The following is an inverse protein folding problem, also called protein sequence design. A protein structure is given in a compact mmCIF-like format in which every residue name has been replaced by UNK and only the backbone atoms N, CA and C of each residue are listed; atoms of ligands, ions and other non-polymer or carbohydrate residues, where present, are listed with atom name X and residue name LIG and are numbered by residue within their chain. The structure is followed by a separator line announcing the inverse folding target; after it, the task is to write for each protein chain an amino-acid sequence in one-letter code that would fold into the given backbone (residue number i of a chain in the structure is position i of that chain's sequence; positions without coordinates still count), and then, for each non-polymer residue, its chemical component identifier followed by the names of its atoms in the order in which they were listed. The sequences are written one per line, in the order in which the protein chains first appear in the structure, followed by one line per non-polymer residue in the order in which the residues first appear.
data_IF_146613414496
#
_entry.id   IF_146613414496
#
_cell.length_a   1.000
_cell.length_b   1.000
_cell.length_c   1.000
_cell.angle_alpha   90.00
_cell.angle_beta   90.00
_cell.angle_gamma   90.00
#
_symmetry.space_group_name_H-M   'P 1'
#
loop_
_entity.id
_entity.type
_entity.pdbx_description
1 polymer ?
#
# COMPACT_ATOMS: atom_id res chain seq x y z
N UNK A 1 38.21 -9.07 6.34
CA UNK A 1 36.87 -8.98 6.05
C UNK A 1 35.85 -9.94 6.46
N UNK A 2 36.39 -11.27 7.38
CA UNK A 2 35.01 -11.71 8.47
C UNK A 2 35.63 -11.63 9.70
N UNK A 3 36.24 -10.87 10.08
CA UNK A 3 36.55 -10.84 11.03
C UNK A 3 36.01 -9.30 11.42
N UNK A 4 36.17 -7.97 11.03
CA UNK A 4 35.42 -6.59 10.68
C UNK A 4 34.00 -7.01 10.77
N UNK A 5 33.72 -8.08 9.64
CA UNK A 5 32.12 -8.73 9.65
C UNK A 5 31.54 -9.02 10.28
N UNK A 6 32.31 -10.01 11.41
CA UNK A 6 31.44 -10.72 12.54
C UNK A 6 32.12 -9.52 13.70
N UNK A 7 32.53 -8.24 13.96
CA UNK A 7 32.12 -7.29 14.44
C UNK A 7 30.56 -6.61 14.04
N UNK A 8 30.46 -6.24 13.27
CA UNK A 8 29.24 -5.77 12.50
C UNK A 8 28.43 -6.57 12.92
N UNK A 9 28.25 -8.01 13.05
CA UNK A 9 27.34 -8.85 12.92
C UNK A 9 26.55 -8.67 14.07
N UNK A 10 27.78 -9.05 15.50
CA UNK A 10 27.68 -8.71 17.03
C UNK A 10 26.93 -7.54 17.12
N UNK A 11 27.38 -6.66 16.62
CA UNK A 11 26.56 -5.15 16.57
C UNK A 11 24.86 -5.20 16.36
N UNK A 12 25.08 -5.74 15.15
CA UNK A 12 23.67 -6.08 14.56
C UNK A 12 22.85 -6.60 15.46
N UNK A 13 22.85 -8.08 15.73
CA UNK A 13 22.93 -9.06 16.92
C UNK A 13 22.04 -8.15 18.33
N UNK A 14 23.00 -7.22 18.89
CA UNK A 14 22.68 -6.55 19.92
C UNK A 14 21.59 -5.85 19.76
N UNK A 15 20.99 -5.23 18.34
CA UNK A 15 19.98 -4.30 18.11
C UNK A 15 18.85 -5.18 18.00
N UNK A 16 19.13 -6.83 16.93
CA UNK A 16 17.93 -7.61 17.36
C UNK A 16 16.87 -7.70 18.14
N UNK A 17 18.17 -8.14 19.22
CA UNK A 17 17.74 -9.09 20.69
C UNK A 17 16.91 -7.59 21.44
N UNK A 18 16.58 -6.45 21.12
CA UNK A 18 16.77 -5.23 21.88
C UNK A 18 14.79 -5.15 21.14
N UNK A 19 14.67 -5.72 20.31
CA UNK A 19 13.53 -5.41 18.94
C UNK A 19 12.97 -7.20 19.77
N UNK A 20 13.65 -7.90 19.53
CA UNK A 20 12.89 -9.28 19.69
C UNK A 20 12.58 -9.40 21.21
N UNK A 21 13.13 -8.78 22.19
CA UNK A 21 12.36 -8.64 24.09
C UNK A 21 11.19 -8.03 23.39
N UNK A 22 11.34 -5.99 23.33
CA UNK A 22 10.01 -5.51 22.95
C UNK A 22 8.92 -6.02 22.43
N UNK A 23 9.20 -6.84 21.33
CA UNK A 23 7.93 -7.55 20.89
C UNK A 23 7.44 -8.31 21.77
N UNK A 24 8.53 -9.74 22.43
CA UNK A 24 7.61 -10.97 23.22
C UNK A 24 7.15 -10.19 24.13
N UNK A 25 7.74 -8.88 24.93
CA UNK A 25 7.01 -8.34 25.98
C UNK A 25 5.79 -7.54 26.01
N UNK A 26 5.53 -7.20 24.24
CA UNK A 26 4.29 -6.42 23.88
C UNK A 26 3.18 -7.60 23.73
N UNK A 27 3.59 -9.14 23.20
CA UNK A 27 2.78 -10.25 23.15
C UNK A 27 2.16 -10.84 24.60
N UNK A 28 3.42 -10.75 25.30
CA UNK A 28 2.98 -11.50 26.80
C UNK A 28 1.55 -10.68 27.32
N UNK A 29 2.01 -9.49 27.18
CA UNK A 29 1.16 -7.99 27.77
C UNK A 29 -0.16 -8.43 26.93
N UNK A 30 -0.63 -8.71 25.76
CA UNK A 30 -1.82 -8.32 25.00
C UNK A 30 -2.26 -9.89 25.47
N UNK A 31 -1.59 -10.84 25.08
CA UNK A 31 -1.97 -12.25 25.80
C UNK A 31 -2.87 -12.55 27.29
N UNK A 32 -1.87 -11.54 27.83
CA UNK A 32 -2.53 -11.53 29.51
C UNK A 32 -3.86 -10.66 29.55
N UNK A 33 -4.15 -9.86 28.62
CA UNK A 33 -5.26 -9.03 28.81
C UNK A 33 -6.25 -9.84 27.89
N UNK A 34 -5.92 -10.69 26.82
CA UNK A 34 -6.98 -11.56 26.23
C UNK A 34 -7.47 -12.35 27.45
N UNK A 35 -7.07 -13.36 28.00
CA UNK A 35 -6.98 -14.03 29.30
C UNK A 35 -7.72 -13.51 30.06
N UNK A 36 -7.32 -12.21 30.55
CA UNK A 36 -7.86 -12.34 31.53
C UNK A 36 -9.83 -12.13 31.81
N UNK A 37 -10.36 -12.52 32.71
CA UNK A 37 -11.52 -12.69 32.99
C UNK A 37 -12.49 -11.26 33.18
N UNK A 38 -11.91 -10.30 33.00
CA UNK A 38 -12.57 -9.19 32.54
C UNK A 38 -13.40 -9.38 31.23
N UNK A 39 -12.68 -10.18 30.24
CA UNK A 39 -13.36 -10.50 28.96
C UNK A 39 -14.88 -11.68 29.05
N UNK A 40 -15.60 -11.17 28.68
CA UNK A 40 -16.96 -12.03 28.95
C UNK A 40 -16.78 -12.63 27.49
N UNK A 41 -16.81 -14.25 27.67
CA UNK A 41 -16.48 -15.77 26.46
C UNK A 41 -17.36 -14.92 25.66
N UNK A 42 -18.64 -14.60 26.07
CA UNK A 42 -20.05 -14.28 24.97
C UNK A 42 -19.80 -12.61 24.39
N UNK A 43 -19.65 -13.26 22.84
CA UNK A 43 -19.84 -11.49 22.31
C UNK A 43 -21.02 -11.30 22.46
N UNK A 44 -22.44 -11.48 22.99
CA UNK A 44 -24.01 -10.62 22.95
C UNK A 44 -23.75 -10.06 23.95
N UNK A 45 -22.60 -10.25 25.47
CA UNK A 45 -22.88 -10.13 26.61
C UNK A 45 -22.00 -8.27 26.77
N UNK A 46 -21.32 -8.37 25.69
CA UNK A 46 -20.19 -7.14 25.30
C UNK A 46 -20.57 -6.08 25.09
N UNK A 47 -19.91 -4.87 25.43
CA UNK A 47 -20.25 -2.91 25.13
C UNK A 47 -19.62 -3.75 23.67
N UNK A 48 -20.03 -2.62 22.76
CA UNK A 48 -19.38 -2.40 21.71
C UNK A 48 -17.77 -1.79 21.75
N UNK A 49 -17.95 -0.99 23.08
CA UNK A 49 -16.31 -0.85 23.34
C UNK A 49 -15.34 -1.75 23.40
N UNK A 50 -15.85 -3.04 24.32
CA UNK A 50 -14.91 -4.26 24.57
C UNK A 50 -14.78 -5.03 23.78
N UNK A 51 -15.84 -5.55 22.72
CA UNK A 51 -15.72 -6.26 21.60
C UNK A 51 -14.90 -5.47 20.60
N UNK A 52 -14.58 -3.62 20.49
CA UNK A 52 -13.24 -3.74 19.39
C UNK A 52 -12.17 -3.41 20.23
N UNK A 53 -12.04 -3.30 21.34
CA UNK A 53 -10.70 -3.97 22.13
C UNK A 53 -10.36 -5.12 22.19
N UNK A 54 -11.07 -5.85 21.82
CA UNK A 54 -10.67 -7.69 22.11
C UNK A 54 -10.04 -7.63 20.52
N UNK A 55 -10.78 -7.36 19.52
CA UNK A 55 -10.37 -7.05 17.59
C UNK A 55 -9.02 -6.30 17.77
N UNK A 56 -9.12 -5.61 18.35
CA UNK A 56 -7.70 -4.77 18.34
C UNK A 56 -6.53 -5.38 19.06
N UNK A 57 -6.49 -6.06 20.51
CA UNK A 57 -5.42 -7.33 21.09
C UNK A 57 -5.44 -8.04 19.99
N UNK A 58 -6.62 -9.06 19.12
CA UNK A 58 -6.71 -9.91 18.16
C UNK A 58 -5.51 -9.92 17.29
N UNK A 59 -5.92 -8.77 16.55
CA UNK A 59 -4.86 -8.25 16.02
C UNK A 59 -3.60 -7.48 15.92
N UNK A 60 -3.57 -6.97 16.87
CA UNK A 60 -1.86 -6.56 17.74
C UNK A 60 -1.19 -7.69 18.01
N UNK A 61 -1.93 -8.67 18.49
CA UNK A 61 -1.01 -10.04 18.63
C UNK A 61 -0.74 -10.49 17.29
N UNK A 62 -1.63 -10.96 16.50
CA UNK A 62 -0.90 -11.24 15.19
C UNK A 62 -0.11 -10.63 14.26
N UNK A 63 -0.10 -9.16 14.27
CA UNK A 63 0.94 -8.07 14.23
C UNK A 63 2.26 -8.65 14.79
N UNK A 64 2.50 -8.55 15.81
CA UNK A 64 3.48 -8.65 16.63
C UNK A 64 4.37 -9.85 16.11
N UNK A 65 3.44 -11.33 16.50
CA UNK A 65 3.80 -12.80 15.90
C UNK A 65 4.27 -12.82 14.50
N UNK A 66 3.68 -11.90 13.76
CA UNK A 66 4.11 -11.63 12.27
C UNK A 66 5.70 -11.07 12.46
N UNK A 67 5.84 -10.09 13.08
CA UNK A 67 7.08 -9.28 12.87
C UNK A 67 8.27 -10.39 13.94
N UNK A 68 7.43 -10.56 14.65
CA UNK A 68 9.08 -11.85 15.64
C UNK A 68 9.14 -12.79 14.47
N UNK A 69 8.32 -13.20 14.06
CA UNK A 69 9.27 -14.43 12.63
C UNK A 69 9.63 -13.40 11.72
N UNK A 70 9.43 -12.39 11.11
CA UNK A 70 10.03 -11.67 10.29
C UNK A 70 11.72 -11.17 10.72
N UNK A 71 11.99 -11.23 11.63
CA UNK A 71 12.91 -11.31 12.29
C UNK A 71 13.76 -12.28 12.41
N UNK A 72 13.26 -13.72 13.26
CA UNK A 72 13.80 -14.47 13.23
C UNK A 72 14.43 -15.26 11.89
N UNK A 73 13.67 -14.93 10.58
CA UNK A 73 13.64 -14.70 8.83
C UNK A 73 14.54 -14.28 8.25
N UNK A 74 14.91 -12.97 9.14
CA UNK A 74 15.88 -11.69 9.06
C UNK A 74 17.18 -12.37 9.25
N UNK A 75 17.56 -12.69 10.61
CA UNK A 75 18.65 -13.33 10.85
C UNK A 75 19.33 -14.61 10.62
N UNK A 76 17.45 -15.10 10.06
CA UNK A 76 18.32 -16.91 9.58
C UNK A 76 19.31 -16.57 8.15
N UNK A 77 18.42 -15.68 7.13
CA UNK A 77 18.68 -15.39 6.10
C UNK A 77 19.62 -14.53 5.13
N UNK A 78 19.34 -13.18 5.55
CA UNK A 78 19.84 -11.67 5.50
C UNK A 78 20.89 -10.88 6.15
N UNK A 79 21.16 -11.53 7.78
CA UNK A 79 21.84 -11.49 8.69
C UNK A 79 23.63 -11.06 8.39
N UNK A 80 23.75 -12.13 7.28
CA UNK A 80 25.29 -12.32 6.82
C UNK A 80 25.60 -11.62 5.73
N UNK A 81 24.78 -11.38 5.07
CA UNK A 81 24.77 -10.19 3.55
C UNK A 81 24.94 -9.14 4.13
N UNK A 82 23.94 -8.51 5.45
CA UNK A 82 23.79 -7.54 5.95
C UNK A 82 25.18 -6.90 6.41
N UNK A 83 25.50 -7.85 7.30
CA UNK A 83 26.91 -7.50 7.95
C UNK A 83 28.18 -7.45 6.91
N UNK A 84 28.19 -7.84 6.07
CA UNK A 84 29.20 -8.13 5.20
C UNK A 84 29.65 -6.80 4.46
N UNK A 85 28.17 -6.24 4.29
CA UNK A 85 27.50 -4.80 3.50
C UNK A 85 28.30 -3.84 3.75
N UNK A 86 27.73 -4.07 5.04
CA UNK A 86 28.17 -2.90 6.15
C UNK A 86 29.76 -2.93 6.48
N UNK A 87 30.06 -3.92 6.60
CA UNK A 87 31.83 -4.04 6.62
C UNK A 87 33.02 -3.40 5.99
N UNK A 88 32.05 -3.74 4.58
CA UNK A 88 32.90 -3.05 3.27
C UNK A 88 32.40 -1.58 3.22
N UNK A 89 31.47 -1.22 3.61
CA UNK A 89 31.17 0.01 3.36
C UNK A 89 31.79 1.28 4.55
N UNK A 90 31.67 0.45 6.01
CA UNK A 90 32.64 1.74 6.63
C UNK A 90 33.75 1.41 6.47
N UNK A 91 34.33 0.80 5.52
CA UNK A 91 36.31 1.00 5.39
C UNK A 91 36.61 2.25 4.88
N UNK A 92 37.84 2.95 5.08
CA UNK A 92 38.32 4.11 4.58
C UNK A 92 37.79 4.48 2.84
N UNK A 93 37.89 3.11 2.26
CA UNK A 93 38.27 2.70 0.81
C UNK A 93 36.23 3.30 0.57
N UNK A 94 35.80 2.69 1.68
CA UNK A 94 34.30 2.18 1.24
C UNK A 94 33.87 3.94 1.50
N UNK A 95 34.42 4.25 2.43
CA UNK A 95 34.03 5.85 3.12
C UNK A 95 34.25 6.68 2.13
N UNK A 96 35.31 6.58 1.15
CA UNK A 96 35.87 7.48 -0.01
C UNK A 96 34.75 7.13 -1.35
N UNK A 97 34.03 5.76 -1.40
CA UNK A 97 33.14 5.92 -2.30
C UNK A 97 32.01 5.91 -2.10
N UNK A 98 31.21 6.23 -0.77
CA UNK A 98 29.98 6.20 -0.30
C UNK A 98 29.97 7.45 0.83
N UNK A 99 30.84 8.19 0.98
CA UNK A 99 30.79 9.81 2.10
C UNK A 99 30.13 10.75 1.54
N UNK A 100 30.32 12.02 2.81
CA UNK A 100 30.40 13.27 2.32
C UNK A 100 31.44 13.89 1.21
N UNK A 101 30.61 13.68 -0.02
CA UNK A 101 31.85 14.02 -0.66
C UNK A 101 32.22 12.97 -2.01
N UNK A 102 31.51 12.10 -2.14
CA UNK A 102 31.75 11.09 -3.12
C UNK A 102 31.33 10.94 -4.16
N UNK A 103 31.93 10.08 -5.09
CA UNK A 103 31.36 10.39 -6.43
C UNK A 103 30.02 9.90 -6.42
N UNK A 104 29.22 9.19 -5.44
CA UNK A 104 27.83 9.18 -5.79
C UNK A 104 26.97 9.40 -4.68
N UNK A 105 27.22 10.38 -3.91
CA UNK A 105 26.53 11.35 -2.92
C UNK A 105 25.59 10.66 -1.63
N UNK A 106 25.88 9.42 -1.71
CA UNK A 106 25.03 8.59 -0.90
C UNK A 106 26.19 8.49 0.46
N UNK A 107 25.18 8.96 1.51
CA UNK A 107 25.99 8.69 3.39
C UNK A 107 26.07 6.90 3.08
N UNK A 108 26.93 6.48 3.92
CA UNK A 108 27.18 5.05 4.25
C UNK A 108 25.76 4.76 5.35
N UNK A 109 25.15 3.61 5.05
CA UNK A 109 24.02 3.38 5.75
C UNK A 109 24.46 3.16 7.06
N UNK A 110 23.18 3.81 8.31
CA UNK A 110 23.76 3.36 9.46
C UNK A 110 23.33 1.88 10.07
N UNK A 111 23.65 1.45 11.15
CA UNK A 111 23.35 -0.25 11.72
C UNK A 111 21.74 -0.32 11.27
N UNK A 112 21.05 0.82 11.73
CA UNK A 112 19.29 1.02 12.05
C UNK A 112 19.08 0.99 10.59
N UNK A 113 19.64 1.13 9.42
CA UNK A 113 19.52 1.39 8.00
C UNK A 113 19.70 0.20 7.84
N UNK A 114 20.78 -1.28 8.09
CA UNK A 114 20.78 -2.67 7.51
C UNK A 114 19.85 -3.24 8.00
N UNK A 115 18.63 -3.14 9.17
CA UNK A 115 17.88 -3.73 9.69
C UNK A 115 16.48 -3.79 8.86
N UNK A 116 16.25 -4.13 7.51
CA UNK A 116 15.11 -4.00 7.20
C UNK A 116 14.00 -4.32 6.65
N UNK A 117 13.69 -5.11 8.54
CA UNK A 117 12.74 -5.93 8.86
C UNK A 117 11.87 -4.92 9.34
N UNK A 118 10.26 -5.26 8.56
CA UNK A 118 8.69 -4.31 8.97
C UNK A 118 9.03 -3.18 10.39
N UNK A 119 9.07 -4.47 11.39
CA UNK A 119 9.29 -3.90 12.77
C UNK A 119 9.56 -2.82 13.12
N UNK A 120 11.07 -2.68 12.78
CA UNK A 120 11.87 -1.36 12.80
C UNK A 120 11.54 -0.35 12.20
N UNK A 121 11.37 -0.26 10.65
CA UNK A 121 11.06 0.37 10.24
C UNK A 121 9.83 1.57 10.03
N UNK A 122 8.66 0.48 10.99
CA UNK A 122 7.42 1.25 11.39
C UNK A 122 7.15 1.61 12.47
N UNK A 123 7.83 1.03 13.45
CA UNK A 123 7.97 1.03 15.25
C UNK A 123 8.50 2.57 14.99
N UNK A 124 9.84 2.88 14.41
CA UNK A 124 10.00 4.48 14.21
C UNK A 124 9.02 5.48 13.81
N UNK A 125 8.30 5.77 13.25
CA UNK A 125 7.29 6.50 12.96
C UNK A 125 5.69 6.66 13.60
N UNK A 126 5.27 5.30 14.17
CA UNK A 126 3.89 5.71 14.84
C UNK A 126 3.70 4.63 15.90
N UNK A 127 4.81 3.85 16.60
CA UNK A 127 4.58 2.89 17.62
C UNK A 127 3.94 1.68 17.20
N UNK A 128 3.86 1.24 15.99
CA UNK A 128 2.67 0.37 15.41
C UNK A 128 2.23 -0.78 15.76
N UNK A 129 2.48 -1.40 17.31
CA UNK A 129 2.91 -2.37 17.79
C UNK A 129 2.74 -2.73 18.92
N UNK A 130 2.13 -1.00 19.47
CA UNK A 130 1.13 -1.77 20.90
C UNK A 130 -0.27 -0.90 20.72
N UNK A 131 -1.16 -1.87 20.90
CA UNK A 131 -2.72 -1.22 20.93
C UNK A 131 -3.20 -0.18 22.09
N UNK A 132 -2.10 -0.08 23.18
CA UNK A 132 -2.45 1.38 23.66
C UNK A 132 -1.88 2.15 23.18
N UNK A 133 -1.16 2.28 22.62
CA UNK A 133 -0.40 3.63 22.13
C UNK A 133 -1.42 4.46 20.66
N UNK A 134 -2.14 3.36 20.02
CA UNK A 134 -3.51 3.97 19.10
C UNK A 134 -3.72 4.95 19.39
N UNK A 135 -3.06 6.69 19.10
CA UNK A 135 -4.29 7.13 19.16
C UNK A 135 -4.48 7.96 18.56
N UNK A 136 -5.51 9.04 17.68
CA UNK A 136 -6.52 9.26 16.93
C UNK A 136 -5.51 10.19 15.92
N UNK A 137 -4.57 11.18 16.81
CA UNK A 137 -3.88 12.16 16.18
C UNK A 137 -2.65 11.67 15.35
N UNK A 138 -2.54 10.33 15.62
CA UNK A 138 -1.19 9.75 14.96
C UNK A 138 -1.75 9.77 13.14
N UNK A 139 -2.76 9.70 12.97
CA UNK A 139 -3.76 9.66 11.68
C UNK A 139 -4.33 10.34 11.09
N UNK A 140 -3.79 12.08 11.64
CA UNK A 140 -4.69 13.20 11.57
C UNK A 140 -3.08 13.88 11.00
N UNK A 141 -3.24 15.22 10.20
CA UNK A 141 -2.59 16.27 9.45
C UNK A 141 -0.97 15.86 8.58
N UNK A 142 -1.66 14.92 8.09
CA UNK A 142 -0.80 13.87 7.14
C UNK A 142 -0.45 14.22 5.66
N UNK A 143 -0.61 15.25 5.32
CA UNK A 143 -0.61 16.21 4.61
C UNK A 143 0.32 17.45 4.84
N UNK A 144 1.20 17.03 6.21
CA UNK A 144 1.93 18.34 6.49
C UNK A 144 3.26 17.87 6.33
N UNK A 145 4.13 18.67 5.72
CA UNK A 145 5.58 18.83 5.05
C UNK A 145 6.05 18.02 6.14
N UNK A 146 6.93 16.72 5.91
CA UNK A 146 7.60 16.03 7.29
C UNK A 146 8.31 16.58 8.33
N UNK A 147 8.99 18.37 7.88
CA UNK A 147 9.43 18.87 9.10
C UNK A 147 8.41 19.56 10.01
N UNK A 148 7.45 20.00 9.34
CA UNK A 148 6.13 20.42 9.51
C UNK A 148 5.53 19.70 10.42
N UNK A 149 5.16 18.57 10.11
CA UNK A 149 4.21 17.36 10.94
C UNK A 149 5.32 17.89 12.15
N UNK A 150 6.86 16.93 12.26
CA UNK A 150 7.55 16.67 13.59
C UNK A 150 7.87 18.12 14.51
N UNK A 151 7.53 18.89 13.88
CA UNK A 151 7.92 19.89 14.72
C UNK A 151 7.07 20.29 15.74
N UNK A 152 5.36 20.14 14.95
CA UNK A 152 4.51 21.04 15.07
C UNK A 152 3.28 19.66 15.98
N UNK A 153 3.58 18.65 15.72
CA UNK A 153 2.84 17.71 16.27
C UNK A 153 2.66 17.27 17.69
N UNK A 154 3.56 17.51 18.71
CA UNK A 154 3.30 17.19 20.15
C UNK A 154 2.19 18.92 20.54
N UNK A 155 2.63 20.30 19.94
CA UNK A 155 1.96 21.16 19.95
C UNK A 155 0.14 20.56 19.94
N UNK A 156 0.24 20.11 18.73
CA UNK A 156 -0.89 20.38 18.22
C UNK A 156 -2.24 19.10 19.20
N UNK A 157 -0.78 17.88 19.40
CA UNK A 157 -1.79 16.93 20.73
C UNK A 157 -1.74 17.67 21.82
N UNK A 158 -1.31 18.94 22.38
CA UNK A 158 -0.90 19.58 23.64
C UNK A 158 -2.78 20.58 23.25
N UNK A 159 -3.23 21.23 22.26
CA UNK A 159 -4.42 21.74 22.23
C UNK A 159 -5.21 21.10 22.10
N UNK A 160 -5.13 19.42 21.39
CA UNK A 160 -6.00 18.39 21.32
C UNK A 160 -6.76 18.26 22.37
N UNK A 161 -5.74 17.85 23.49
CA UNK A 161 -6.15 17.12 24.83
C UNK A 161 -6.75 18.82 25.57
N UNK A 162 -6.47 20.06 25.51
CA UNK A 162 -7.59 20.94 26.23
C UNK A 162 -8.34 21.94 24.83
N UNK A 163 -8.82 20.89 24.00
CA UNK A 163 -10.23 21.03 23.12
C UNK A 163 -11.41 21.42 23.53
N UNK A 164 -11.52 21.10 25.00
CA UNK A 164 -12.78 21.32 25.61
C UNK A 164 -12.99 22.54 26.29
N UNK A 165 -12.10 23.35 26.27
CA UNK A 165 -11.24 24.43 27.01
C UNK A 165 -10.89 25.77 26.66
N UNK A 166 -9.85 25.47 25.09
CA UNK A 166 -9.61 26.54 24.26
C UNK A 166 -9.58 26.12 22.65
N UNK A 167 -10.28 27.05 22.42
CA UNK A 167 -10.29 27.30 20.62
C UNK A 167 -9.08 26.52 19.60
N UNK A 168 -7.88 26.71 19.97
CA UNK A 168 -7.13 26.70 19.63
C UNK A 168 -6.37 25.59 18.63
N UNK A 169 -7.38 24.25 19.28
CA UNK A 169 -6.81 23.25 18.39
C UNK A 169 -8.16 23.36 17.09
N UNK A 170 -9.26 23.61 17.21
CA UNK A 170 -10.10 24.02 15.68
C UNK A 170 -9.83 24.95 15.42
N UNK A 171 -8.83 25.87 15.45
CA UNK A 171 -8.50 27.12 14.34
C UNK A 171 -7.07 26.17 14.08
N UNK A 172 -6.41 25.74 14.69
CA UNK A 172 -5.32 24.41 13.62
C UNK A 172 -6.00 23.65 12.64
N UNK A 173 -7.08 23.13 12.87
CA UNK A 173 -7.75 21.80 12.19
C UNK A 173 -8.33 23.08 10.98
N UNK A 174 -9.09 23.62 11.72
CA UNK A 174 -10.24 24.84 10.79
C UNK A 174 -8.89 25.00 9.85
N UNK A 175 -7.98 25.98 9.79
CA UNK A 175 -6.72 26.11 8.67
C UNK A 175 -6.08 24.67 8.03
N UNK A 176 -5.84 23.84 8.66
CA UNK A 176 -5.37 23.15 8.02
C UNK A 176 -6.50 22.20 6.83
N UNK A 177 -7.47 21.72 7.66
CA UNK A 177 -8.84 21.70 6.24
C UNK A 177 -8.74 22.50 5.43
N UNK A 178 -8.85 23.62 5.22
CA UNK A 178 -8.96 24.31 4.63
C UNK A 178 -7.77 24.38 3.28
N UNK A 179 -6.60 24.59 4.03
CA UNK A 179 -5.45 24.87 3.15
C UNK A 179 -4.78 23.85 2.56
N UNK A 180 -5.19 22.27 3.16
CA UNK A 180 -4.84 21.01 2.54
C UNK A 180 -5.84 20.09 2.45
N UNK A 181 -6.72 19.94 2.67
CA UNK A 181 -7.95 18.58 2.86
C UNK A 181 -8.50 19.07 1.78
N UNK A 182 -9.23 20.61 1.49
CA UNK A 182 -10.29 20.75 0.83
C UNK A 182 -9.73 20.87 -0.93
N UNK A 183 -8.93 21.65 -0.66
CA UNK A 183 -8.39 21.83 -2.34
C UNK A 183 -8.02 19.99 -3.18
N UNK A 184 -7.20 19.67 -1.98
CA UNK A 184 -7.16 17.81 -2.64
C UNK A 184 -8.52 17.27 -2.44
N UNK A 185 -9.64 17.42 -1.84
CA UNK A 185 -11.06 16.59 -1.46
C UNK A 185 -11.61 17.11 -2.58
N UNK A 186 -11.78 18.60 -3.20
CA UNK A 186 -11.98 18.72 -4.89
C UNK A 186 -11.42 18.06 -5.65
N UNK A 187 -10.12 18.28 -5.80
CA UNK A 187 -9.35 17.46 -7.16
C UNK A 187 -9.56 15.74 -7.18
N UNK A 188 -9.93 15.42 -5.90
CA UNK A 188 -10.35 13.99 -5.92
C UNK A 188 -11.98 13.20 -6.31
N UNK A 189 -12.61 14.65 -5.95
CA UNK A 189 -14.27 14.24 -6.76
C UNK A 189 -13.68 14.71 -7.91
N UNK A 190 -13.22 14.98 -8.68
CA UNK A 190 -12.89 14.92 -10.45
C UNK A 190 -11.96 14.18 -11.14
N UNK A 191 -10.54 13.94 -10.19
CA UNK A 191 -9.92 12.81 -10.77
C UNK A 191 -9.51 11.42 -10.30
N UNK A 192 -10.20 11.14 -8.95
CA UNK A 192 -9.52 10.07 -8.43
C UNK A 192 -11.07 8.89 -8.79
N UNK A 193 -10.53 7.65 -9.09
CA UNK A 193 -11.67 6.99 -9.48
C UNK A 193 -12.57 6.39 -8.72
N UNK A 194 -11.78 5.94 -6.90
CA UNK A 194 -12.67 5.96 -6.08
C UNK A 194 -13.50 7.42 -5.50
N UNK A 195 -13.30 8.34 -5.79
CA UNK A 195 -13.96 9.71 -5.52
C UNK A 195 -14.75 10.35 -6.42
N UNK A 196 -13.97 10.30 -7.43
CA UNK A 196 -14.72 10.68 -8.71
C UNK A 196 -16.46 11.12 -9.03
N UNK A 197 -16.65 9.85 -8.71
CA UNK A 197 -18.24 9.43 -9.14
C UNK A 197 -19.06 10.00 -8.12
N UNK A 198 -18.26 10.91 -7.08
CA UNK A 198 -19.01 11.21 -5.87
C UNK A 198 -19.13 13.01 -5.82
N UNK A 199 -18.57 13.85 -6.99
CA UNK A 199 -18.02 15.28 -6.69
C UNK A 199 -19.15 16.33 -6.60
N UNK A 200 -20.62 16.08 -6.75
CA UNK A 200 -21.39 16.56 -6.78
C UNK A 200 -21.95 16.84 -4.45
N UNK A 201 -21.28 15.49 -4.14
CA UNK A 201 -21.47 15.34 -2.90
C UNK A 201 -19.85 15.82 -2.10
N UNK A 202 -19.05 15.49 -3.25
CA UNK A 202 -17.84 16.21 -2.42
C UNK A 202 -17.81 18.30 -2.53
N UNK A 203 -18.52 18.51 -3.12
CA UNK A 203 -18.68 19.72 -3.50
C UNK A 203 -19.86 20.39 -2.03
N UNK A 204 -20.71 19.69 -2.33
CA UNK A 204 -21.80 20.01 -1.24
C UNK A 204 -21.14 20.09 0.31
N UNK A 205 -20.29 18.99 0.68
CA UNK A 205 -19.50 18.41 2.01
C UNK A 205 -18.55 19.69 1.89
N UNK A 206 -17.89 20.45 1.10
CA UNK A 206 -17.29 21.87 1.25
C UNK A 206 -18.08 22.90 1.49
N UNK A 207 -19.77 23.15 1.21
CA UNK A 207 -20.00 24.09 1.11
C UNK A 207 -20.84 24.41 2.81
N UNK A 208 -20.81 22.97 3.08
CA UNK A 208 -21.28 22.82 4.37
C UNK A 208 -20.36 23.04 5.73
N UNK A 209 -19.26 23.23 5.37
CA UNK A 209 -18.03 23.32 6.07
C UNK A 209 -17.89 24.61 6.24
N UNK A 210 -18.01 25.21 5.07
CA UNK A 210 -17.59 27.04 5.02
C UNK A 210 -19.11 27.61 5.74
N UNK A 211 -20.22 26.87 5.88
CA UNK A 211 -21.22 27.47 6.43
C UNK A 211 -21.17 26.83 7.95
N UNK A 212 -20.54 26.44 7.91
CA UNK A 212 -20.23 25.43 10.10
C UNK A 212 -21.54 25.04 9.81
N UNK A 213 -22.11 23.99 9.25
CA UNK A 213 -23.42 23.46 9.34
C UNK A 213 -22.67 21.99 9.41
N UNK A 214 -22.31 21.94 11.10
CA UNK A 214 -21.52 20.97 11.45
C UNK A 214 -22.40 19.52 11.47
N UNK A 215 -23.86 19.78 12.06
CA UNK A 215 -24.51 18.93 12.03
C UNK A 215 -24.68 18.54 10.59
N UNK A 216 -25.27 18.45 9.77
CA UNK A 216 -25.31 18.19 8.64
C UNK A 216 -23.54 17.13 7.97
N UNK A 217 -22.36 17.80 8.18
CA UNK A 217 -21.23 17.28 8.02
C UNK A 217 -21.18 15.44 8.68
N UNK A 218 -21.70 16.23 10.33
CA UNK A 218 -21.65 14.90 11.35
C UNK A 218 -21.93 13.68 10.67
N UNK A 219 -23.22 13.44 9.59
CA UNK A 219 -24.34 12.75 9.45
C UNK A 219 -23.49 12.22 7.52
N UNK A 220 -23.16 13.28 7.34
CA UNK A 220 -22.82 13.33 5.76
C UNK A 220 -21.61 12.66 5.58
N UNK A 221 -20.67 12.58 6.22
CA UNK A 221 -18.91 12.45 6.37
C UNK A 221 -18.74 10.96 6.53
N UNK A 222 -19.34 10.46 8.03
CA UNK A 222 -19.32 9.01 7.77
C UNK A 222 -19.48 8.12 6.79
N UNK A 223 -20.82 8.19 6.24
CA UNK A 223 -21.36 7.58 5.09
C UNK A 223 -20.41 7.52 3.70
N UNK A 224 -20.08 8.96 3.93
CA UNK A 224 -19.45 9.39 2.22
C UNK A 224 -18.14 8.59 2.74
N UNK A 225 -16.99 8.61 3.79
CA UNK A 225 -16.15 7.63 4.03
C UNK A 225 -15.88 6.23 3.85
N UNK A 226 -17.10 5.52 4.35
CA UNK A 226 -17.66 4.48 4.50
C UNK A 226 -17.77 3.90 2.79
N UNK A 227 -18.46 4.57 2.51
CA UNK A 227 -19.23 3.91 0.95
C UNK A 227 -17.53 3.95 -0.15
N UNK A 228 -16.63 5.37 0.19
CA UNK A 228 -15.36 5.33 -0.79
C UNK A 228 -14.86 3.68 -0.01
N UNK A 229 -14.32 3.81 1.12
CA UNK A 229 -13.61 2.11 1.43
C UNK A 229 -14.47 1.00 0.66
N UNK A 230 -15.61 1.30 0.83
CA UNK A 230 -16.59 0.32 0.35
C UNK A 230 -16.47 -0.14 -1.49
N UNK A 231 -16.35 1.29 -1.80
CA UNK A 231 -15.68 1.29 -3.37
C UNK A 231 -14.03 0.52 -3.99
N UNK A 232 -13.30 0.99 -3.09
CA UNK A 232 -11.93 0.50 -2.90
C UNK A 232 -12.16 -1.19 -2.51
N UNK A 233 -12.76 -1.56 -2.03
CA UNK A 233 -13.10 -2.90 -1.70
C UNK A 233 -13.54 -3.74 -2.85
N UNK A 234 -14.35 -3.32 -3.42
CA UNK A 234 -15.09 -3.52 -4.86
C UNK A 234 -13.96 -4.22 -5.18
N UNK A 235 -13.08 -2.95 -5.87
CA UNK A 235 -12.16 -2.88 -6.57
C UNK A 235 -11.17 -4.51 -6.23
N UNK A 236 -10.80 -4.28 -4.90
CA UNK A 236 -9.62 -5.27 -4.54
C UNK A 236 -10.19 -7.00 -4.76
N UNK A 237 -11.57 -7.05 -5.73
CA UNK A 237 -12.79 -8.33 -6.25
C UNK A 237 -13.21 -8.73 -5.00
N UNK A 238 -13.89 -7.88 -4.00
CA UNK A 238 -14.41 -8.69 -3.25
C UNK A 238 -15.94 -8.63 -4.20
N UNK A 239 -16.94 -9.48 -3.52
CA UNK A 239 -18.07 -9.55 -4.26
C UNK A 239 -19.11 -8.22 -3.44
N UNK A 240 -19.70 -8.02 -4.70
CA UNK A 240 -20.21 -6.85 -4.31
C UNK A 240 -21.67 -7.49 -3.35
N UNK A 241 -22.18 -8.59 -3.51
CA UNK A 241 -22.94 -9.18 -2.14
C UNK A 241 -22.41 -9.66 -1.22
N UNK A 242 -21.18 -10.25 -1.05
CA UNK A 242 -19.85 -9.93 0.12
C UNK A 242 -19.92 -8.74 0.78
N UNK A 243 -19.39 -7.48 -0.05
CA UNK A 243 -19.58 -6.27 0.58
C UNK A 243 -20.68 -5.46 1.11
N UNK A 244 -21.54 -5.87 0.45
CA UNK A 244 -22.82 -5.18 1.18
C UNK A 244 -22.94 -5.37 2.70
N UNK A 245 -22.34 -7.10 2.75
CA UNK A 245 -23.25 -7.84 4.16
C UNK A 245 -21.79 -7.30 5.01
N UNK A 246 -20.78 -7.01 4.32
CA UNK A 246 -19.55 -6.95 5.29
C UNK A 246 -19.30 -5.98 6.18
N UNK A 247 -19.00 -6.17 7.48
CA UNK A 247 -18.80 -5.08 8.34
C UNK A 247 -17.82 -4.37 8.21
N UNK A 248 -17.44 -3.29 8.26
CA UNK A 248 -16.08 -2.11 7.47
C UNK A 248 -14.89 -2.84 8.01
N UNK A 249 -14.77 -3.00 9.49
CA UNK A 249 -13.63 -4.25 9.78
C UNK A 249 -13.10 -4.98 8.53
N UNK A 250 -14.38 -5.95 7.90
CA UNK A 250 -13.76 -6.67 7.29
C UNK A 250 -13.03 -6.51 5.95
N UNK A 251 -13.65 -5.13 5.42
CA UNK A 251 -13.62 -4.30 4.19
C UNK A 251 -12.09 -3.61 4.51
N UNK A 252 -11.79 -3.24 5.58
CA UNK A 252 -10.47 -2.38 6.14
C UNK A 252 -9.12 -3.77 6.04
N UNK A 253 -9.73 -4.88 6.46
CA UNK A 253 -8.81 -6.12 6.94
C UNK A 253 -8.68 -6.38 5.08
N UNK A 254 -8.88 -6.70 4.34
CA UNK A 254 -9.24 -6.60 2.67
C UNK A 254 -8.37 -5.44 2.41
N UNK A 255 -8.56 -4.40 2.18
CA UNK A 255 -7.20 -3.72 1.73
C UNK A 255 -5.98 -3.71 2.39
N UNK A 256 -6.22 -4.19 3.67
CA UNK A 256 -4.46 -4.27 4.57
C UNK A 256 -3.76 -5.30 3.82
N UNK A 257 -4.19 -6.80 3.15
CA UNK A 257 -3.76 -7.26 2.26
C UNK A 257 -3.25 -6.99 0.88
N UNK A 258 -3.35 -5.47 0.53
CA UNK A 258 -2.86 -5.32 -0.13
C UNK A 258 -2.19 -4.09 -0.26
N UNK A 259 -2.42 -3.49 0.77
CA UNK A 259 -1.20 -2.47 0.92
C UNK A 259 -0.84 -2.12 2.27
N UNK A 260 0.08 -1.58 2.59
CA UNK A 260 1.04 -1.44 3.71
C UNK A 260 0.86 0.06 4.08
N UNK A 261 -0.48 0.22 4.43
CA UNK A 261 -1.20 1.98 5.04
C UNK A 261 -0.81 2.11 5.80
N UNK A 262 -0.27 3.01 6.60
CA UNK A 262 -0.12 3.88 8.01
C UNK A 262 -2.02 4.19 8.16
N UNK A 263 -2.58 3.08 8.99
CA UNK A 263 -3.78 4.26 9.82
C UNK A 263 -4.90 3.29 9.49
N UNK A 264 -4.49 2.12 8.90
CA UNK A 264 -5.64 1.05 8.91
C UNK A 264 -6.09 0.68 10.57
N UNK A 265 -4.91 0.79 11.09
CA UNK A 265 -5.49 0.60 12.70
C UNK A 265 -6.38 1.47 13.13
N UNK A 266 -6.62 2.95 12.94
CA UNK A 266 -7.45 4.11 13.28
C UNK A 266 -8.76 3.28 12.28
N UNK A 267 -8.93 3.37 11.51
CA UNK A 267 -10.41 2.92 10.45
C UNK A 267 -10.77 1.41 11.06
N UNK A 268 -9.91 0.72 11.64
CA UNK A 268 -10.52 -0.76 12.22
C UNK A 268 -11.12 -0.35 13.24
N UNK A 269 -10.89 -0.21 14.49
CA UNK A 269 -10.80 0.53 16.21
C UNK A 269 -11.40 1.35 16.31
N UNK A 270 -11.20 2.78 15.82
CA UNK A 270 -11.22 4.30 16.67
C UNK A 270 -12.64 4.59 15.93
N UNK A 271 -12.27 4.93 14.69
CA UNK A 271 -13.26 5.74 13.52
C UNK A 271 -14.62 4.86 13.61
N UNK A 272 -15.01 3.18 13.77
CA UNK A 272 -16.29 2.91 14.14
C UNK A 272 -16.54 3.18 15.07
N UNK A 273 -15.86 3.01 15.87
CA UNK A 273 -16.32 3.55 17.85
C UNK A 273 -17.36 4.79 17.60
N UNK A 274 -17.15 5.93 17.16
CA UNK A 274 -16.86 7.23 16.75
C UNK A 274 -18.51 7.53 16.17
N UNK A 275 -18.13 6.43 14.71
CA UNK A 275 -19.45 6.57 14.15
C UNK A 275 -20.60 5.88 15.06
N UNK A 276 -20.72 4.83 15.48
CA UNK A 276 -21.36 4.81 16.24
C UNK A 276 -22.25 4.99 17.09
N UNK A 277 -21.32 5.88 18.11
CA UNK A 277 -21.61 6.64 18.97
C UNK A 277 -22.70 7.84 18.61
N UNK A 278 -22.07 8.54 16.99
CA UNK A 278 -22.59 9.47 16.73
C UNK A 278 -24.53 9.54 16.09
N UNK A 279 -24.41 8.09 15.10
CA UNK A 279 -25.07 7.29 14.71
C UNK A 279 -26.69 7.35 15.92
N UNK A 280 -26.10 6.74 17.12
CA UNK A 280 -26.92 6.40 18.14
C UNK A 280 -27.74 7.49 19.06
N UNK A 281 -26.98 8.21 18.65
CA UNK A 281 -27.38 10.03 19.39
C UNK A 281 -26.25 9.72 20.86
N UNK A 282 -25.27 8.82 20.55
CA UNK A 282 -24.80 8.77 22.59
C UNK A 282 -23.61 10.06 22.69
N UNK A 283 -22.66 10.52 21.68
CA UNK A 283 -22.33 11.58 21.50
C UNK A 283 -22.84 13.22 21.96
N UNK A 284 -23.70 13.06 22.72
CA UNK A 284 -24.76 14.79 23.25
C UNK A 284 -23.54 15.23 23.92
N UNK A 285 -22.24 14.82 24.22
CA UNK A 285 -21.27 15.51 25.39
C UNK A 285 -20.14 16.16 23.87
N UNK A 286 -19.47 15.40 23.19
CA UNK A 286 -18.36 16.29 22.20
C UNK A 286 -20.19 17.19 21.05
N UNK A 287 -19.17 18.55 20.89
CA UNK A 287 -19.83 19.22 20.06
C UNK A 287 -19.76 18.82 19.03
N UNK A 288 -20.88 19.14 17.80
CA UNK A 288 -21.16 18.86 16.77
C UNK A 288 -19.77 19.25 15.71
N UNK A 289 -19.38 20.33 15.97
CA UNK A 289 -17.82 21.00 15.33
C UNK A 289 -16.94 19.68 16.03
N UNK A 290 -16.79 19.25 17.04
CA UNK A 290 -16.17 18.29 17.02
C UNK A 290 -15.99 17.24 16.14
N UNK A 291 -16.70 16.33 16.09
CA UNK A 291 -17.36 15.50 15.10
C UNK A 291 -17.33 15.73 14.11
N UNK A 292 -17.38 17.00 13.21
CA UNK A 292 -17.19 16.93 11.60
C UNK A 292 -16.13 17.62 11.87
N UNK A 293 -15.25 18.31 12.56
CA UNK A 293 -13.64 18.39 12.43
C UNK A 293 -12.87 17.08 12.35
N UNK A 294 -13.49 16.42 13.71
CA UNK A 294 -13.01 15.25 12.79
C UNK A 294 -13.04 14.12 11.75
N UNK A 295 -13.90 13.92 11.44
CA UNK A 295 -14.27 13.45 10.61
C UNK A 295 -13.60 14.03 8.78
N UNK A 296 -13.62 15.74 8.98
CA UNK A 296 -12.92 16.44 7.98
C UNK A 296 -11.57 16.28 7.92
N UNK A 297 -10.89 15.66 8.72
CA UNK A 297 -9.57 15.56 9.14
C UNK A 297 -9.48 13.95 8.94
N UNK A 298 -10.51 13.01 8.90
CA UNK A 298 -10.39 11.41 8.81
C UNK A 298 -10.31 11.36 7.04
N UNK A 299 -10.93 13.09 6.03
CA UNK A 299 -10.67 12.55 5.15
C UNK A 299 -8.97 12.48 4.66
N UNK A 300 -8.74 13.15 5.32
CA UNK A 300 -6.79 13.34 4.49
C UNK A 300 -6.25 11.84 4.35
N UNK A 301 -6.51 11.10 5.36
CA UNK A 301 -6.06 9.72 4.98
C UNK A 301 -7.14 8.98 4.48
N UNK A 302 -8.40 9.29 4.26
CA UNK A 302 -9.35 8.59 2.79
C UNK A 302 -8.19 9.04 1.73
N UNK A 303 -7.59 10.09 2.04
CA UNK A 303 -7.51 10.80 0.26
C UNK A 303 -5.82 10.21 -0.16
N UNK A 304 -5.15 9.50 0.76
CA UNK A 304 -3.98 9.19 0.74
C UNK A 304 -4.59 7.47 0.61
N UNK A 305 -5.33 7.06 0.88
CA UNK A 305 -5.70 5.13 0.87
C UNK A 305 -5.99 5.58 -0.67
N UNK A 306 -6.90 6.71 -1.15
CA UNK A 306 -7.47 6.46 -2.20
C UNK A 306 -6.74 6.60 -3.47
N UNK A 307 -5.40 7.49 -3.37
CA UNK A 307 -4.82 7.63 -4.16
C UNK A 307 -3.53 6.52 -4.59
N UNK A 308 -3.42 5.71 -3.64
CA UNK A 308 -2.90 4.24 -3.75
C UNK A 308 -2.17 3.63 -4.68
N UNK A 309 -1.52 3.33 -5.60
CA UNK A 309 -0.56 2.96 -6.73
C UNK A 309 -0.59 1.32 -6.78
N UNK A 310 -1.04 0.72 -5.45
CA UNK A 310 -0.99 -0.82 -4.95
C UNK A 310 -2.21 -0.98 -5.27
N UNK A 311 -3.47 -0.02 -5.13
CA UNK A 311 -4.68 -0.53 -5.30
C UNK A 311 -5.21 -0.55 -6.95
N UNK A 312 -5.77 -1.81 -7.82
CA UNK A 312 -5.66 -2.34 -9.37
C UNK A 312 -6.07 -0.94 -9.82
N UNK A 313 -7.41 -0.18 -9.38
CA UNK A 313 -7.68 0.50 -10.26
C UNK A 313 -6.58 1.70 -10.89
N UNK A 314 -6.24 1.81 -9.28
CA UNK A 314 -5.36 3.42 -9.94
C UNK A 314 -4.15 2.26 -10.66
N UNK A 315 -3.82 1.34 -10.58
CA UNK A 315 -2.76 0.40 -11.50
C UNK A 315 -3.16 0.56 -12.73
N UNK A 316 -4.84 0.30 -13.14
CA UNK A 316 -4.90 0.14 -14.20
C UNK A 316 -5.14 1.45 -14.74
N UNK A 317 -5.73 2.67 -13.76
CA UNK A 317 -5.83 3.98 -14.87
C UNK A 317 -4.07 4.54 -15.01
N UNK A 318 -2.93 4.05 -14.70
CA UNK A 318 -1.54 4.16 -14.54
C UNK A 318 -1.45 3.57 -16.23
N UNK A 319 -2.33 2.21 -16.45
CA UNK A 319 -1.57 1.70 -17.73
C UNK A 319 -2.70 2.34 -19.14
N UNK A 320 -3.94 2.91 -18.47
CA UNK A 320 -5.13 3.47 -19.81
C UNK A 320 -4.23 4.90 -20.23
N UNK A 321 -3.76 5.30 -19.20
CA UNK A 321 -2.88 6.64 -19.20
C UNK A 321 -1.55 6.62 -20.51
N UNK A 322 -1.37 5.90 -20.04
CA UNK A 322 0.38 5.55 -20.18
C UNK A 322 0.72 4.19 -20.86
N UNK A 323 0.26 3.76 -22.08
CA UNK A 323 0.17 1.82 -22.57
C UNK A 323 1.31 1.67 -23.11
N UNK A 324 2.21 0.38 -22.16
CA UNK A 324 3.24 -0.15 -22.43
C UNK A 324 3.02 -1.68 -22.30
N UNK A 325 3.71 -2.36 -23.10
CA UNK A 325 3.59 -4.37 -22.92
C UNK A 325 3.89 -4.43 -21.40
N UNK A 326 4.78 -4.11 -21.09
CA UNK A 326 5.09 -4.03 -19.29
C UNK A 326 4.20 -3.88 -18.20
N UNK A 327 3.41 -2.63 -18.69
CA UNK A 327 2.59 -2.41 -18.09
C UNK A 327 1.14 -3.01 -18.34
N UNK A 328 0.82 -3.25 -19.57
CA UNK A 328 -0.32 -4.15 -19.55
C UNK A 328 -0.27 -5.45 -19.36
N UNK A 329 1.24 -6.46 -18.96
CA UNK A 329 1.33 -7.36 -18.09
C UNK A 329 1.11 -7.30 -17.16
N UNK A 330 1.38 -6.10 -16.34
CA UNK A 330 0.50 -5.64 -14.80
C UNK A 330 -0.55 -5.37 -14.33
N UNK A 331 -1.29 -5.53 -15.56
CA UNK A 331 -3.09 -5.75 -14.73
C UNK A 331 -3.16 -7.05 -14.81
N UNK A 332 -2.36 -8.10 -15.19
CA UNK A 332 -3.17 -9.74 -14.82
C UNK A 332 -2.07 -9.98 -13.57
N UNK A 333 -1.31 -9.13 -13.08
CA UNK A 333 -0.45 -9.37 -12.01
C UNK A 333 -1.53 -9.22 -10.79
N UNK A 334 -1.83 -7.91 -10.89
CA UNK A 334 -2.82 -7.06 -10.19
C UNK A 334 -4.15 -8.02 -9.92
N UNK A 335 -4.34 -8.78 -10.51
CA UNK A 335 -5.68 -9.44 -10.36
C UNK A 335 -6.96 -8.64 -10.82
N UNK A 336 -6.79 -8.20 -11.74
CA UNK A 336 -8.15 -7.53 -12.48
C UNK A 336 -8.45 -8.47 -13.62
N UNK A 337 -9.72 -8.82 -13.58
CA UNK A 337 -10.62 -9.87 -14.36
C UNK A 337 -12.04 -9.33 -14.35
N UNK A 338 -12.29 -8.71 -13.89
CA UNK A 338 -13.75 -7.73 -14.05
C UNK A 338 -13.70 -6.94 -14.94
N UNK A 339 -14.56 -6.12 -16.11
CA UNK A 339 -14.91 -5.10 -16.50
C UNK A 339 -15.32 -3.74 -15.47
N UNK A 340 -14.61 -2.56 -15.43
CA UNK A 340 -15.25 -1.58 -15.18
C UNK A 340 -15.71 -0.50 -15.48
N UNK A 341 -17.40 -0.41 -15.53
CA UNK A 341 -18.10 0.35 -16.04
C UNK A 341 -17.70 1.55 -16.39
N UNK A 342 -16.96 2.39 -15.03
CA UNK A 342 -16.67 3.50 -15.31
C UNK A 342 -15.68 4.17 -15.89
N UNK A 343 -14.70 3.05 -16.47
CA UNK A 343 -13.63 3.07 -17.64
C UNK A 343 -13.40 2.63 -18.84
N UNK A 344 -14.76 2.34 -18.66
CA UNK A 344 -15.28 1.06 -20.49
C UNK A 344 -14.74 2.15 -21.64
N UNK A 345 -15.04 3.39 -21.77
CA UNK A 345 -14.05 4.04 -22.85
C UNK A 345 -12.66 4.15 -23.29
N UNK A 346 -11.99 3.89 -21.97
CA UNK A 346 -10.62 4.23 -21.51
C UNK A 346 -10.09 2.61 -22.05
N UNK A 347 -10.64 1.24 -21.53
CA UNK A 347 -10.62 -0.14 -21.62
C UNK A 347 -10.40 -0.35 -23.34
N UNK A 348 -11.48 0.38 -23.62
CA UNK A 348 -12.01 -0.05 -25.47
C UNK A 348 -10.91 0.61 -25.80
N UNK A 349 -10.55 2.10 -26.01
CA UNK A 349 -9.03 2.63 -26.32
C UNK A 349 -8.02 1.24 -26.09
N UNK A 350 -7.64 1.18 -24.88
CA UNK A 350 -6.38 0.13 -24.90
C UNK A 350 -6.52 -1.20 -25.68
N UNK A 351 -7.83 -1.88 -25.58
CA UNK A 351 -7.77 -3.14 -26.53
C UNK A 351 -7.84 -2.71 -28.25
N UNK A 352 -8.09 -1.28 -28.58
CA UNK A 352 -7.90 -0.89 -30.16
C UNK A 352 -6.31 -0.89 -30.34
N UNK A 353 -5.76 -0.39 -28.96
CA UNK A 353 -4.55 0.11 -29.09
C UNK A 353 -3.71 -1.68 -29.10
N UNK A 354 -3.92 -2.88 -28.36
CA UNK A 354 -3.82 -4.29 -28.13
C UNK A 354 -3.98 -4.86 -29.67
N UNK A 355 -5.10 -4.60 -30.32
CA UNK A 355 -5.17 -4.98 -31.59
C UNK A 355 -4.35 -3.92 -32.85
N UNK A 356 -3.59 -3.92 -32.48
CA UNK A 356 -2.80 -2.87 -33.50
C UNK A 356 -1.32 -3.86 -33.87
N UNK A 357 -0.86 -3.77 -34.83
CA UNK A 357 0.13 -4.45 -35.55
C UNK A 357 1.39 -4.03 -34.69
N UNK A 358 1.70 -2.71 -34.48
CA UNK A 358 2.46 -2.57 -33.36
C UNK A 358 2.39 -2.91 -32.34
N UNK A 359 1.76 -3.25 -31.05
CA UNK A 359 1.54 -3.95 -30.24
C UNK A 359 2.29 -5.38 -30.18
N UNK A 360 1.94 -6.07 -31.15
CA UNK A 360 2.23 -7.76 -31.64
C UNK A 360 3.43 -7.22 -31.63
N UNK A 361 4.09 -6.79 -33.07
CA UNK A 361 5.29 -6.49 -32.94
C UNK A 361 6.61 -5.67 -31.90
N UNK A 362 5.91 -5.38 -31.44
CA UNK A 362 6.69 -5.07 -29.91
C UNK A 362 6.67 -5.99 -29.19
N UNK A 363 5.54 -6.75 -29.03
CA UNK A 363 5.83 -8.21 -27.81
C UNK A 363 6.49 -9.37 -28.75
N UNK A 364 7.13 -9.45 -29.99
CA UNK A 364 7.62 -10.33 -30.87
C UNK A 364 9.05 -9.91 -30.58
N UNK A 365 8.95 -8.67 -30.47
CA UNK A 365 10.49 -8.07 -29.95
C UNK A 365 10.93 -8.29 -28.94
N UNK A 366 10.40 -7.90 -27.85
CA UNK A 366 10.66 -8.20 -26.31
C UNK A 366 10.83 -10.06 -26.13
N UNK A 367 10.89 -10.89 -26.82
CA UNK A 367 10.94 -12.28 -26.46
C UNK A 367 12.45 -12.45 -26.45
N UNK A 368 12.94 -13.16 -25.06
CA UNK A 368 13.73 -12.77 -24.85
C UNK A 368 14.13 -14.99 -24.84
N UNK A 369 15.21 -15.42 -24.51
CA UNK A 369 15.45 -16.45 -24.36
C UNK A 369 15.08 -17.00 -22.67
N UNK A 370 14.89 -16.08 -22.04
CA UNK A 370 14.40 -16.31 -20.36
C UNK A 370 12.76 -16.54 -20.70
N UNK A 371 12.25 -15.42 -21.42
CA UNK A 371 10.49 -15.52 -21.68
C UNK A 371 10.32 -17.24 -22.47
N UNK A 372 11.25 -17.92 -23.02
CA UNK A 372 10.66 -18.82 -23.66
C UNK A 372 11.13 -20.35 -22.70
N UNK A 373 11.93 -19.86 -22.10
CA UNK A 373 12.27 -21.40 -21.43
C UNK A 373 11.21 -21.34 -20.15
N UNK A 374 10.64 -19.51 -19.37
CA UNK A 374 9.44 -19.77 -18.50
C UNK A 374 8.73 -20.03 -18.98
N UNK A 375 8.59 -19.51 -20.07
CA UNK A 375 6.85 -19.96 -20.84
C UNK A 375 5.70 -18.35 -20.69
N UNK A 376 6.75 -17.52 -20.13
CA UNK A 376 6.14 -16.16 -19.71
C UNK A 376 5.25 -15.79 -20.55
N UNK A 377 5.98 -14.80 -21.80
CA UNK A 377 4.72 -14.72 -22.43
C UNK A 377 3.31 -15.26 -23.32
N UNK A 378 3.61 -17.03 -23.60
CA UNK A 378 2.63 -17.52 -23.66
C UNK A 378 1.65 -17.32 -22.52
N UNK A 379 1.73 -17.62 -21.46
CA UNK A 379 0.73 -17.60 -20.26
C UNK A 379 0.28 -15.78 -20.62
N UNK A 380 0.98 -14.89 -20.55
CA UNK A 380 0.48 -13.54 -20.74
C UNK A 380 -0.52 -13.63 -21.89
N UNK A 381 0.21 -13.77 -23.19
CA UNK A 381 -0.96 -13.68 -24.22
C UNK A 381 -2.36 -15.30 -24.11
N UNK A 382 -2.51 -15.84 -23.34
CA UNK A 382 -3.77 -16.73 -23.01
C UNK A 382 -4.24 -16.28 -22.28
N UNK A 383 -3.30 -15.58 -20.93
CA UNK A 383 -4.62 -14.43 -20.12
C UNK A 383 -5.28 -13.31 -20.80
N UNK A 384 -4.54 -12.88 -21.73
CA UNK A 384 -4.73 -11.76 -22.55
C UNK A 384 -6.02 -12.10 -23.38
N UNK A 385 -6.45 -13.05 -24.22
CA UNK A 385 -7.46 -14.03 -24.68
C UNK A 385 -8.37 -14.07 -23.81
N UNK A 386 -8.37 -14.89 -22.66
CA UNK A 386 -9.09 -15.32 -21.53
C UNK A 386 -9.92 -13.78 -21.18
N UNK A 387 -9.03 -12.38 -20.90
CA UNK A 387 -9.49 -11.75 -20.19
C UNK A 387 -10.10 -10.52 -21.22
N UNK A 388 -10.11 -11.00 -22.43
CA UNK A 388 -10.34 -10.26 -24.18
C UNK A 388 -11.22 -9.08 -23.42
N UNK A 389 -12.20 -9.59 -22.67
CA UNK A 389 -13.61 -8.82 -22.51
C UNK A 389 -13.42 -7.38 -21.77
N UNK A 390 -12.43 -7.45 -21.21
CA UNK A 390 -12.29 -6.34 -20.15
C UNK A 390 -11.84 -5.15 -20.89
N UNK A 391 -11.01 -5.51 -22.18
CA UNK A 391 -10.85 -4.53 -22.98
C UNK A 391 -11.36 -3.49 -23.90
N UNK A 392 -13.01 -4.02 -24.23
CA UNK A 392 -13.73 -3.54 -25.20
C UNK A 392 -15.13 -4.67 -25.09
N UNK A 393 -16.39 -4.41 -26.12
CA UNK A 393 -16.94 -5.14 -26.71
C UNK A 393 -16.81 -6.48 -27.22
N UNK A 394 -17.59 -7.01 -27.64
CA UNK A 394 -17.91 -8.61 -27.99
C UNK A 394 -16.41 -8.47 -29.59
N UNK A 395 -16.71 -7.43 -30.30
CA UNK A 395 -15.81 -7.06 -31.45
C UNK A 395 -14.30 -7.16 -31.15
N UNK A 396 -14.35 -5.84 -30.09
CA UNK A 396 -12.56 -6.01 -29.67
C UNK A 396 -11.98 -7.02 -29.00
N UNK A 397 -12.73 -7.80 -28.32
CA UNK A 397 -12.29 -8.80 -27.54
C UNK A 397 -12.21 -9.97 -28.48
N UNK A 398 -12.85 -10.10 -29.65
CA UNK A 398 -12.71 -11.25 -30.48
C UNK A 398 -11.80 -11.27 -31.28
N UNK A 399 -11.72 -9.91 -31.74
CA UNK A 399 -10.47 -10.16 -32.25
C UNK A 399 -8.76 -9.79 -31.61
N UNK A 400 -9.12 -9.42 -30.02
CA UNK A 400 -8.13 -9.33 -29.45
C UNK A 400 -7.22 -10.99 -29.31
N UNK A 401 -8.40 -12.11 -29.28
CA UNK A 401 -8.66 -13.46 -29.03
C UNK A 401 -8.59 -14.16 -30.72
N UNK A 402 -8.67 -13.66 -31.72
CA UNK A 402 -7.68 -14.12 -33.12
C UNK A 402 -6.39 -13.80 -32.83
N UNK A 403 -5.95 -12.42 -32.71
CA UNK A 403 -4.69 -12.14 -32.80
C UNK A 403 -3.78 -12.87 -32.00
N UNK A 404 -4.26 -12.92 -30.39
CA UNK A 404 -3.17 -14.20 -29.48
C UNK A 404 -3.14 -15.44 -29.80
N UNK A 405 -4.04 -15.83 -30.44
CA UNK A 405 -4.19 -17.49 -31.27
C UNK A 405 -2.76 -17.38 -32.46
N UNK A 406 -3.11 -16.68 -33.10
CA UNK A 406 -2.28 -16.41 -34.60
C UNK A 406 -0.45 -16.40 -33.66
N UNK A 407 -0.54 -15.07 -32.53
CA UNK A 407 0.53 -15.22 -32.29
C UNK A 407 1.16 -16.38 -31.22
N UNK A 408 -0.01 -17.14 -30.82
CA UNK A 408 0.69 -17.94 -29.92
C UNK A 408 1.06 -19.52 -31.01
N UNK A 409 0.52 -19.67 -32.39
CA UNK A 409 0.63 -20.38 -33.44
C UNK A 409 2.33 -19.96 -34.37
N UNK A 410 2.73 -18.91 -34.01
CA UNK A 410 3.84 -18.74 -34.72
C UNK A 410 4.95 -18.69 -33.20
N UNK A 411 4.84 -18.52 -32.24
CA UNK A 411 5.45 -18.81 -31.44
C UNK A 411 6.52 -19.72 -30.95
N UNK A 412 6.36 -20.76 -31.59
CA UNK A 412 7.25 -22.22 -31.60
C UNK A 412 8.82 -21.71 -32.67
N UNK A 413 8.02 -21.37 -33.88
CA UNK A 413 8.74 -20.39 -34.81
C UNK A 413 10.10 -19.64 -34.26
N UNK A 414 9.22 -18.39 -33.62
CA UNK A 414 9.97 -17.75 -33.10
C UNK A 414 11.13 -18.36 -32.24
N UNK A 415 10.16 -19.16 -31.30
CA UNK A 415 11.62 -19.57 -30.34
C UNK A 415 12.38 -20.76 -31.07
N UNK A 416 12.28 -21.72 -32.17
CA UNK A 416 13.43 -21.97 -32.82
C UNK A 416 14.64 -21.36 -33.46
N UNK A 417 13.95 -19.78 -33.69
CA UNK A 417 15.34 -18.82 -34.09
C UNK A 417 15.95 -18.70 -33.44
N UNK A 418 15.30 -18.29 -31.92
CA UNK A 418 16.08 -17.83 -30.66
C UNK A 418 17.50 -18.68 -30.19
N UNK A 419 16.69 -20.01 -30.19
CA UNK A 419 17.48 -21.13 -29.98
C UNK A 419 18.83 -21.32 -31.11
N UNK A 420 18.61 -21.13 -32.44
CA UNK A 420 19.72 -21.35 -33.43
C UNK A 420 21.07 -20.04 -33.17
N UNK A 421 20.16 -18.88 -32.77
CA UNK A 421 20.85 -17.50 -32.51
C UNK A 421 21.65 -17.86 -31.13
N UNK A 422 20.80 -17.94 -30.32
CA UNK A 422 21.92 -18.27 -29.10
C UNK A 422 23.15 -19.77 -29.14
N UNK A 423 22.85 -20.61 -30.10
CA UNK A 423 23.59 -21.50 -30.07
C UNK A 423 24.80 -21.43 -31.62
N UNK A 424 24.55 -20.56 -32.14
CA UNK A 424 25.35 -19.57 -33.16
C UNK A 424 26.76 -18.57 -32.48
N UNK A 425 25.73 -17.61 -30.94
CA UNK A 425 26.37 -17.04 -30.49
C UNK A 425 27.70 -17.68 -29.39
N UNK A 426 27.36 -18.76 -28.66
CA UNK A 426 27.71 -19.76 -28.50
C UNK A 426 29.01 -20.35 -28.90
N UNK A 427 29.01 -21.00 -30.12
CA UNK A 427 30.01 -21.11 -30.90
C UNK A 427 30.98 -20.17 -31.34
N UNK A 428 30.17 -18.96 -31.96
CA UNK A 428 31.23 -17.77 -31.70
C UNK A 428 31.80 -17.41 -30.71
N UNK A 429 31.68 -17.39 -29.81
CA UNK A 429 32.00 -17.12 -28.29
C UNK A 429 33.71 -18.29 -28.25
N UNK A 430 33.15 -19.39 -28.52
CA UNK A 430 34.23 -20.49 -27.92
C UNK A 430 35.02 -20.79 -29.01
N UNK A 431 34.44 -20.64 -30.26
CA UNK A 431 35.82 -20.11 -31.97
C UNK A 431 36.48 -19.12 -31.11
N UNK A 432 35.89 -17.70 -30.66
CA UNK A 432 36.57 -16.80 -30.04
C UNK A 432 38.04 -17.08 -29.02
N UNK A 433 37.07 -17.90 -28.30
CA UNK A 433 38.26 -18.42 -26.86
C UNK A 433 39.19 -19.07 -27.58
N UNK A 434 39.11 -20.16 -27.86
CA UNK A 434 40.24 -21.36 -28.15
C UNK A 434 40.69 -20.39 -29.61
N UNK A 435 40.64 -19.32 -30.14
CA UNK A 435 41.54 -18.31 -31.04
C UNK A 435 42.69 -17.56 -29.64
N UNK A 436 42.29 -17.08 -29.05
CA UNK A 436 42.70 -16.31 -27.73
C UNK A 436 43.59 -17.38 -27.53
N UNK A 437 43.03 -18.35 -26.56
CA UNK A 437 44.01 -19.45 -25.90
C UNK A 437 45.23 -19.79 -27.38
N UNK A 438 45.04 -19.65 -28.24
CA UNK A 438 46.06 -20.17 -29.35
C UNK A 438 47.63 -19.18 -29.23
N UNK A 439 47.14 -17.79 -29.06
CA UNK A 439 48.15 -16.54 -29.30
C UNK A 439 48.99 -16.30 -27.52
N UNK A 440 48.36 -17.02 -27.17
CA UNK A 440 49.77 -17.15 -25.49
C UNK A 440 50.46 -18.81 -26.24
#
# INVERSE_FOLDING_TARGET
MHEEAAEVKAKLLVEIEKDRSSINEQIGRIKAELDAPAVPEDDDSRTQEQRYRKRALEYFLQKNEAAAAEIDEYIKVQLENASLCLAIQWRPEGEKMFGLGSLMGLRPPSLDDALTYSYRFRNRKTRNFDPDLLEEMDFRFLSLPVPAYYENIDQIRAYYKDREVSGDYYQVADWYIEDSIIPRFLEAGRNDIHVAGKGDLVEHIVERFKERDYISLSFILPPFIEGTIHGICQTLGLKESMSERAALNQLLKTIQKHTDLIGMEYLLFIMPIRRNRIAHGRDLYASYREVAVSFMLDLDLLLVLAKRSDLPLNGLLDVLRQPTIKKVKKIFIMGIEQHHARLESECRALGQWINTDEFWSQLDKQLTQTDVESKETQRFVSKLEYHSVLFGDDDVASQIKARGKEFLRTLPAARRRLLEDSEKRARMLESLKARLDRND
#
